data_IF_878864745240
#
_entry.id   IF_878864745240
#
_cell.length_a   1.000
_cell.length_b   1.000
_cell.length_c   1.000
_cell.angle_alpha   90.00
_cell.angle_beta   90.00
_cell.angle_gamma   90.00
#
_symmetry.space_group_name_H-M   'P 1'
#
loop_
_entity.id
_entity.type
_entity.pdbx_description
1 polymer ?
#
# COMPACT_ATOMS: atom_id res chain seq x y z
N UNK A 1 -0.33 -19.92 45.42
CA UNK A 1 -0.43 -20.64 43.69
C UNK A 1 -1.66 -19.87 43.03
N UNK A 2 -1.13 -19.09 42.18
CA UNK A 2 -1.60 -18.25 41.43
C UNK A 2 -0.97 -18.22 40.05
N UNK A 3 -1.41 -19.31 39.10
CA UNK A 3 -0.40 -19.40 37.43
C UNK A 3 -1.31 -18.90 36.50
N UNK A 4 -0.78 -17.60 36.91
CA UNK A 4 -1.64 -16.03 35.41
C UNK A 4 -0.78 -17.60 33.86
N UNK A 5 -1.01 -18.24 33.20
CA UNK A 5 -0.90 -18.33 31.67
C UNK A 5 -1.96 -17.24 31.16
N UNK A 6 -0.71 -16.48 30.72
CA UNK A 6 -0.96 -15.14 30.09
C UNK A 6 -0.92 -16.23 28.41
N UNK A 7 -2.15 -16.33 27.92
CA UNK A 7 -2.20 -16.62 26.38
C UNK A 7 -1.71 -15.24 25.72
N UNK A 8 -0.83 -15.55 25.20
CA UNK A 8 -0.01 -14.33 24.46
C UNK A 8 -0.26 -14.79 23.12
N UNK A 9 -1.63 -13.96 22.49
CA UNK A 9 -1.77 -14.14 21.10
C UNK A 9 -0.90 -13.90 20.24
N UNK A 10 -0.54 -15.00 19.21
CA UNK A 10 0.42 -15.08 18.12
C UNK A 10 1.15 -13.73 17.57
N UNK A 11 -0.11 -13.06 17.72
CA UNK A 11 -0.12 -11.00 16.64
C UNK A 11 0.97 -10.70 16.87
N UNK A 12 1.39 -10.33 18.27
CA UNK A 12 2.58 -9.69 18.55
C UNK A 12 4.29 -9.85 18.26
N UNK A 13 4.42 -11.18 17.91
CA UNK A 13 5.90 -11.68 17.05
C UNK A 13 5.60 -11.17 15.61
N UNK A 14 6.61 -10.21 15.47
CA UNK A 14 6.87 -9.78 14.26
C UNK A 14 7.22 -11.14 13.07
N UNK A 15 6.72 -11.11 12.04
CA UNK A 15 5.89 -12.54 10.96
C UNK A 15 7.38 -13.07 10.96
N UNK A 16 8.67 -12.46 10.50
CA UNK A 16 10.23 -12.82 10.46
C UNK A 16 10.76 -14.11 11.29
N UNK A 17 10.29 -13.63 12.45
CA UNK A 17 10.15 -14.25 13.79
C UNK A 17 9.74 -15.43 13.90
N UNK A 18 8.55 -15.71 13.33
CA UNK A 18 7.71 -16.96 13.45
C UNK A 18 8.35 -18.15 12.32
N UNK A 19 9.44 -17.74 11.87
CA UNK A 19 10.81 -18.16 10.45
C UNK A 19 11.76 -19.57 11.94
N UNK A 20 11.11 -20.80 11.78
CA UNK A 20 12.57 -21.40 12.70
C UNK A 20 13.52 -21.36 12.77
N UNK A 21 13.80 -20.86 11.49
CA UNK A 21 15.43 -20.65 11.00
C UNK A 21 15.78 -18.78 10.98
N UNK A 22 14.80 -18.30 11.86
CA UNK A 22 15.63 -16.53 11.81
C UNK A 22 16.77 -16.55 12.08
N UNK A 23 16.94 -16.98 12.96
CA UNK A 23 18.61 -16.20 13.83
C UNK A 23 19.28 -16.71 12.45
N UNK A 24 19.57 -17.74 11.31
CA UNK A 24 20.30 -17.87 10.34
C UNK A 24 20.37 -16.64 9.34
N UNK A 25 19.24 -15.86 9.31
CA UNK A 25 19.55 -14.48 8.60
C UNK A 25 20.45 -13.60 8.96
N UNK A 26 21.71 -14.57 9.00
CA UNK A 26 22.43 -12.85 9.26
C UNK A 26 23.13 -12.87 8.02
N UNK A 27 23.48 -11.79 7.02
CA UNK A 27 23.95 -11.62 6.04
C UNK A 27 24.83 -10.24 6.21
N UNK A 28 26.05 -9.97 5.84
CA UNK A 28 26.33 -9.00 5.91
C UNK A 28 26.30 -8.24 4.49
N UNK A 29 25.13 -7.65 3.92
CA UNK A 29 25.06 -7.06 2.33
C UNK A 29 26.31 -5.98 2.05
N UNK A 30 26.85 -5.43 3.05
CA UNK A 30 27.87 -4.04 2.78
C UNK A 30 29.13 -4.99 2.73
N UNK A 31 29.68 -6.19 2.92
CA UNK A 31 30.77 -6.82 2.98
C UNK A 31 30.31 -7.89 2.00
N UNK A 32 29.64 -8.77 2.19
CA UNK A 32 29.38 -9.83 1.39
C UNK A 32 28.78 -9.39 0.34
N UNK A 33 29.49 -8.65 -0.73
CA UNK A 33 29.06 -8.57 -2.37
C UNK A 33 28.81 -10.05 -2.96
N UNK A 34 27.80 -10.26 -3.40
CA UNK A 34 27.88 -11.80 -4.28
C UNK A 34 28.09 -11.86 -5.42
N UNK A 35 29.18 -12.14 -6.14
CA UNK A 35 29.66 -12.03 -7.28
C UNK A 35 28.39 -12.90 -8.38
N UNK A 36 28.21 -12.01 -9.36
CA UNK A 36 27.31 -12.00 -9.97
C UNK A 36 27.10 -13.53 -11.11
N UNK A 37 28.11 -14.08 -10.85
CA UNK A 37 28.41 -15.38 -11.65
C UNK A 37 27.68 -16.47 -10.58
N UNK A 38 27.66 -16.23 -9.04
CA UNK A 38 27.00 -16.90 -8.39
C UNK A 38 25.26 -16.92 -7.92
N UNK A 39 25.35 -15.52 -8.45
CA UNK A 39 23.80 -15.23 -8.60
C UNK A 39 22.72 -16.25 -9.10
N UNK A 40 23.12 -16.46 -9.89
CA UNK A 40 22.42 -17.53 -10.91
C UNK A 40 22.56 -18.81 -10.49
N UNK A 41 23.62 -19.03 -10.26
CA UNK A 41 23.26 -20.79 -9.07
C UNK A 41 22.95 -20.70 -7.95
N UNK A 42 22.45 -19.78 -7.16
CA UNK A 42 21.96 -19.29 -5.97
C UNK A 42 20.41 -19.70 -6.55
N UNK A 43 19.97 -18.66 -7.60
CA UNK A 43 18.62 -18.79 -8.23
C UNK A 43 18.18 -20.22 -8.25
N UNK A 44 19.26 -20.85 -9.12
CA UNK A 44 18.55 -22.53 -9.37
C UNK A 44 18.75 -23.23 -7.99
N UNK A 45 19.44 -22.76 -6.99
CA UNK A 45 19.50 -23.69 -5.97
C UNK A 45 18.01 -23.41 -5.46
N UNK A 46 17.80 -22.08 -5.40
CA UNK A 46 16.23 -21.52 -4.41
C UNK A 46 14.87 -22.48 -5.33
N UNK A 47 15.23 -21.99 -6.77
CA UNK A 47 14.29 -22.73 -7.47
C UNK A 47 14.38 -24.09 -7.84
N UNK A 48 14.93 -25.33 -6.91
CA UNK A 48 14.93 -26.57 -6.62
C UNK A 48 14.49 -26.43 -5.21
N UNK A 49 14.73 -26.02 -4.74
CA UNK A 49 14.08 -25.67 -3.05
C UNK A 49 12.28 -25.54 -3.21
N UNK A 50 12.47 -24.60 -3.94
CA UNK A 50 10.85 -24.46 -4.09
C UNK A 50 9.91 -25.25 -4.86
N UNK A 51 10.55 -25.98 -5.72
CA UNK A 51 10.04 -27.06 -6.13
C UNK A 51 9.74 -28.17 -4.99
N UNK A 52 10.62 -28.76 -4.03
CA UNK A 52 10.24 -29.59 -3.21
C UNK A 52 9.28 -29.20 -2.53
N UNK A 53 9.36 -27.87 -1.67
CA UNK A 53 8.35 -27.47 -1.12
C UNK A 53 6.68 -27.84 -1.40
N UNK A 54 6.45 -27.72 -2.77
CA UNK A 54 5.54 -27.08 -3.78
C UNK A 54 5.17 -29.26 -4.05
N UNK A 55 6.44 -30.08 -4.16
CA UNK A 55 6.34 -31.68 -4.04
C UNK A 55 5.46 -32.03 -2.50
N UNK A 56 5.86 -31.68 -1.53
CA UNK A 56 5.56 -31.63 0.14
C UNK A 56 4.29 -31.22 0.41
N UNK A 57 3.92 -30.12 -0.59
CA UNK A 57 3.13 -29.64 -0.15
C UNK A 57 1.63 -30.17 -0.49
N UNK A 58 2.09 -30.55 -1.74
CA UNK A 58 0.54 -31.75 -2.64
C UNK A 58 -0.10 -30.19 -2.75
N UNK A 59 0.18 -28.67 -3.65
CA UNK A 59 -1.14 -28.04 -4.05
C UNK A 59 -0.23 -26.81 -5.04
N UNK A 60 -0.70 -26.12 -5.12
CA UNK A 60 -0.71 -24.83 -6.22
C UNK A 60 0.23 -24.01 -5.62
N UNK A 61 1.05 -23.12 -6.31
CA UNK A 61 2.02 -22.15 -5.56
C UNK A 61 0.64 -20.91 -4.93
N UNK A 62 -0.23 -20.57 -5.59
CA UNK A 62 -0.95 -19.91 -5.01
C UNK A 62 -1.69 -20.14 -4.09
N UNK A 63 -1.89 -21.44 -3.58
CA UNK A 63 -2.69 -21.90 -2.36
C UNK A 63 -1.86 -22.31 -1.06
N UNK A 64 -0.39 -22.30 -1.76
CA UNK A 64 0.43 -22.37 -0.21
C UNK A 64 1.15 -21.06 -0.22
N UNK A 65 0.93 -20.03 -1.35
CA UNK A 65 1.31 -18.26 -1.06
C UNK A 65 0.13 -17.76 -0.21
N UNK A 66 -0.97 -18.21 0.06
CA UNK A 66 -2.36 -18.10 0.28
C UNK A 66 -2.49 -18.26 1.54
N UNK A 67 -1.95 -19.47 2.05
CA UNK A 67 -1.55 -20.02 3.56
C UNK A 67 -0.66 -19.46 4.60
N UNK A 68 0.63 -18.61 3.82
CA UNK A 68 1.32 -17.64 4.11
C UNK A 68 1.18 -16.62 4.73
N UNK A 69 0.14 -16.00 3.70
CA UNK A 69 -0.66 -14.51 3.71
C UNK A 69 -2.18 -14.75 4.22
N UNK A 70 -2.55 -15.25 4.81
CA UNK A 70 -3.67 -15.99 5.24
C UNK A 70 -3.54 -14.97 7.57
N UNK A 71 -2.76 -14.88 7.69
CA UNK A 71 -2.37 -13.92 8.95
C UNK A 71 -3.06 -12.51 8.57
N UNK A 72 -2.43 -12.31 7.04
CA UNK A 72 -2.76 -10.92 7.05
C UNK A 72 -4.07 -10.27 6.87
N UNK A 73 -5.31 -9.22 7.54
CA UNK A 73 -6.19 -9.37 7.58
C UNK A 73 -6.93 -9.37 6.46
N UNK A 74 -7.80 -9.98 5.97
CA UNK A 74 -8.72 -9.57 4.86
C UNK A 74 -9.45 -8.11 4.27
N UNK A 75 -8.76 -7.89 3.45
CA UNK A 75 -9.25 -6.12 2.97
C UNK A 75 -10.68 -6.42 3.50
N UNK A 76 -11.10 -5.42 4.57
CA UNK A 76 -12.25 -4.88 4.86
C UNK A 76 -12.96 -5.11 4.03
N UNK A 77 -14.24 -6.04 4.17
CA UNK A 77 -14.80 -6.25 3.47
C UNK A 77 -16.22 -5.04 3.31
N UNK A 78 -16.28 -4.05 2.14
CA UNK A 78 -17.19 -3.48 1.87
C UNK A 78 -18.50 -3.03 1.35
N UNK A 79 -18.93 -5.10 1.24
CA UNK A 79 -20.07 -5.17 0.60
C UNK A 79 -21.54 -4.83 1.51
N UNK A 80 -21.71 -4.47 2.67
CA UNK A 80 -22.66 -3.62 3.97
C UNK A 80 -21.98 -2.12 3.69
N UNK A 81 -21.67 -1.24 3.30
CA UNK A 81 -21.32 -0.11 2.48
C UNK A 81 -21.80 0.26 1.67
N UNK A 82 -23.07 1.25 1.86
CA UNK A 82 -24.44 1.95 1.13
C UNK A 82 -23.71 2.70 0.02
N UNK A 83 -22.34 3.09 0.17
CA UNK A 83 -22.16 3.99 -0.69
C UNK A 83 -21.51 3.36 -1.88
N UNK A 84 -22.05 4.74 -3.15
CA UNK A 84 -22.31 4.30 -4.33
C UNK A 84 -21.15 3.92 -5.13
N UNK A 85 -19.91 4.10 -4.57
CA UNK A 85 -18.66 3.79 -4.77
C UNK A 85 -18.70 2.20 -5.10
N UNK A 86 -18.93 1.48 -4.27
CA UNK A 86 -18.62 0.32 -4.38
C UNK A 86 -19.45 -0.45 -5.03
N UNK A 87 -20.69 -0.27 -5.23
CA UNK A 87 -22.04 -0.88 -6.03
C UNK A 87 -21.09 -0.59 -7.34
N UNK A 88 -20.36 0.75 -7.63
CA UNK A 88 -19.91 0.66 -9.14
C UNK A 88 -18.10 -0.32 -9.05
N UNK A 89 -17.80 -0.31 -8.05
CA UNK A 89 -17.13 -1.46 -8.32
C UNK A 89 -17.15 -2.88 -8.40
N UNK A 90 -18.66 -2.98 -7.77
CA UNK A 90 -18.97 -4.57 -8.42
C UNK A 90 -19.61 -4.58 -9.42
N UNK A 91 -20.02 -3.55 -9.97
CA UNK A 91 -20.54 -3.72 -11.26
C UNK A 91 -19.60 -3.81 -12.28
N UNK A 92 -18.46 -2.62 -11.89
CA UNK A 92 -17.14 -3.22 -13.14
C UNK A 92 -16.22 -4.69 -12.80
N UNK A 93 -16.40 -4.87 -11.82
CA UNK A 93 -15.91 -6.36 -11.45
C UNK A 93 -17.36 -7.59 -12.25
N UNK A 94 -18.29 -7.64 -12.06
CA UNK A 94 -19.11 -7.90 -13.46
C UNK A 94 -19.24 -7.76 -14.42
N UNK A 95 -18.09 -6.87 -14.94
CA UNK A 95 -17.54 -6.62 -16.78
C UNK A 95 -18.80 -5.95 -17.44
N UNK A 96 -19.93 -5.27 -16.63
CA UNK A 96 -20.74 -4.72 -16.89
C UNK A 96 -20.10 -3.11 -17.41
N UNK A 97 -20.67 -2.29 -18.45
CA UNK A 97 -19.96 -0.99 -18.97
C UNK A 97 -20.63 0.09 -17.63
N UNK A 98 -20.00 1.29 -17.30
CA UNK A 98 -19.63 2.37 -16.44
C UNK A 98 -21.53 2.86 -16.74
N UNK A 99 -22.47 2.90 -15.92
CA UNK A 99 -23.76 3.81 -16.12
C UNK A 99 -23.27 5.12 -16.62
N UNK A 100 -23.57 5.71 -17.96
CA UNK A 100 -24.20 7.03 -18.17
C UNK A 100 -24.94 8.09 -17.17
N UNK A 101 -24.03 8.61 -16.58
CA UNK A 101 -24.81 10.12 -16.42
C UNK A 101 -26.21 10.46 -17.30
N UNK A 102 -27.25 10.84 -17.23
CA UNK A 102 -27.96 10.97 -18.38
C UNK A 102 -28.13 12.79 -18.16
N UNK A 103 -27.12 13.57 -19.09
CA UNK A 103 -27.25 14.91 -18.42
C UNK A 103 -28.59 16.03 -19.91
N UNK A 104 -28.94 15.19 -20.51
CA UNK A 104 -29.85 15.35 -21.50
C UNK A 104 -31.19 15.95 -21.10
N UNK A 105 -31.77 15.33 -19.76
CA UNK A 105 -32.41 15.85 -18.70
C UNK A 105 -32.69 17.47 -18.57
N UNK A 106 -31.44 17.69 -17.98
CA UNK A 106 -31.33 19.26 -17.73
C UNK A 106 -31.05 19.94 -18.89
N UNK A 107 -30.74 19.49 -19.73
CA UNK A 107 -30.07 20.52 -21.17
C UNK A 107 -31.47 20.97 -22.11
N UNK A 108 -32.40 20.09 -21.87
CA UNK A 108 -33.78 20.42 -23.03
C UNK A 108 -35.03 19.85 -22.00
N UNK A 109 -36.25 19.85 -23.10
CA UNK A 109 -37.51 20.00 -22.27
C UNK A 109 -38.11 18.94 -23.72
N UNK A 110 -37.25 18.62 -25.01
CA UNK A 110 -38.00 18.09 -25.90
C UNK A 110 -37.80 16.46 -25.82
N UNK A 111 -37.21 15.97 -24.81
CA UNK A 111 -38.00 14.75 -24.23
C UNK A 111 -38.85 14.51 -23.50
N UNK A 112 -40.27 15.20 -23.43
CA UNK A 112 -41.52 15.40 -22.88
C UNK A 112 -42.08 15.63 -23.49
N UNK A 113 -43.26 14.78 -23.77
CA UNK A 113 -44.18 14.52 -25.08
C UNK A 113 -45.18 15.68 -24.56
N UNK A 114 -45.99 15.18 -23.01
CA UNK A 114 -47.29 15.76 -22.29
C UNK A 114 -46.78 17.32 -21.77
N UNK A 115 -47.72 17.88 -22.29
CA UNK A 115 -47.83 19.61 -22.06
C UNK A 115 -47.83 19.86 -20.42
N UNK A 116 -48.24 19.17 -19.92
CA UNK A 116 -48.67 19.37 -18.39
C UNK A 116 -47.40 19.59 -17.72
N UNK A 117 -46.37 17.89 -17.69
CA UNK A 117 -45.25 17.76 -17.42
C UNK A 117 -43.48 18.50 -18.28
N UNK A 118 -44.37 18.71 -19.50
CA UNK A 118 -43.61 19.74 -19.77
C UNK A 118 -43.29 21.09 -19.36
N UNK A 119 -44.51 21.78 -18.95
CA UNK A 119 -44.69 23.05 -18.19
C UNK A 119 -43.76 23.13 -17.12
N UNK A 120 -44.33 21.88 -16.17
CA UNK A 120 -43.33 21.42 -14.85
C UNK A 120 -41.96 21.56 -14.85
N UNK A 121 -41.49 20.64 -15.95
CA UNK A 121 -40.13 20.64 -16.22
C UNK A 121 -39.32 21.99 -16.45
N UNK A 122 -40.11 22.78 -17.27
CA UNK A 122 -39.96 24.13 -17.61
C UNK A 122 -39.44 25.42 -16.73
N UNK A 123 -40.60 25.01 -15.50
CA UNK A 123 -40.00 25.28 -14.38
C UNK A 123 -38.86 25.15 -13.21
N UNK A 124 -39.25 23.39 -13.44
CA UNK A 124 -38.00 23.09 -12.62
C UNK A 124 -36.06 23.52 -13.21
N UNK A 125 -36.74 23.78 -14.74
CA UNK A 125 -35.23 24.15 -15.34
C UNK A 125 -35.01 25.92 -15.26
N UNK A 126 -36.31 26.23 -14.70
CA UNK A 126 -35.80 28.03 -14.27
C UNK A 126 -35.67 28.09 -13.14
N UNK A 127 -36.12 27.72 -12.35
CA UNK A 127 -35.57 27.52 -10.92
C UNK A 127 -34.43 27.12 -11.09
N UNK A 128 -33.48 25.91 -11.40
CA UNK A 128 -31.82 26.18 -11.73
C UNK A 128 -31.45 26.79 -12.30
N UNK A 129 -31.98 27.42 -13.24
CA UNK A 129 -31.15 28.83 -13.69
C UNK A 129 -30.94 30.25 -12.59
N UNK A 130 -32.37 30.40 -11.93
CA UNK A 130 -32.13 31.06 -11.02
C UNK A 130 -30.85 30.94 -10.22
N UNK A 131 -30.96 29.98 -9.48
CA UNK A 131 -30.39 29.30 -8.21
C UNK A 131 -28.62 29.17 -9.32
N UNK A 132 -28.74 28.54 -10.34
CA UNK A 132 -27.24 28.68 -10.99
C UNK A 132 -26.49 30.39 -11.07
N UNK A 133 -27.27 31.76 -11.45
CA UNK A 133 -27.25 32.90 -11.01
C UNK A 133 -26.46 33.36 -9.93
N UNK A 134 -27.71 32.80 -9.01
CA UNK A 134 -27.19 33.34 -7.43
C UNK A 134 -25.88 32.61 -6.91
N UNK A 135 -25.79 30.96 -7.56
CA UNK A 135 -23.98 30.94 -6.76
C UNK A 135 -23.11 31.00 -8.32
N UNK A 136 -23.69 31.44 -9.31
CA UNK A 136 -22.40 32.51 -10.09
C UNK A 136 -22.31 34.18 -9.20
N UNK A 137 -23.18 34.49 -8.98
CA UNK A 137 -22.98 35.77 -8.19
C UNK A 137 -21.87 35.66 -6.38
N UNK A 138 -22.30 34.19 -5.80
CA UNK A 138 -21.48 33.75 -4.64
C UNK A 138 -20.05 33.58 -5.06
N UNK A 139 -20.29 32.84 -6.40
CA UNK A 139 -18.49 32.49 -6.37
C UNK A 139 -17.80 34.05 -6.81
N UNK A 140 -18.40 34.66 -7.88
CA UNK A 140 -18.08 36.28 -8.07
C UNK A 140 -17.06 36.86 -7.01
N UNK A 141 -18.48 36.99 -5.92
CA UNK A 141 -18.02 37.85 -4.68
C UNK A 141 -16.96 37.12 -3.36
N UNK A 142 -16.94 35.51 -3.83
CA UNK A 142 -15.91 34.37 -2.56
C UNK A 142 -14.91 34.14 -3.65
N UNK A 143 -14.68 33.66 -4.77
CA UNK A 143 -13.88 33.46 -5.48
C UNK A 143 -12.57 33.59 -5.12
N UNK A 144 -12.03 34.81 -5.49
CA UNK A 144 -10.34 34.87 -4.96
C UNK A 144 -9.78 34.77 -3.58
N UNK A 145 -10.62 35.27 -2.87
CA UNK A 145 -10.54 35.09 -1.27
C UNK A 145 -10.24 33.30 -1.07
N UNK A 146 -11.56 32.12 -1.44
CA UNK A 146 -11.86 30.69 -1.25
C UNK A 146 -10.24 30.59 -1.94
N UNK A 147 -10.21 30.94 -3.35
CA UNK A 147 -8.67 30.07 -4.29
C UNK A 147 -7.49 30.82 -3.57
N UNK A 148 -7.69 31.73 -3.17
CA UNK A 148 -5.72 31.98 -2.21
C UNK A 148 -5.75 31.21 -1.06
N UNK A 149 -7.18 30.73 -0.07
CA UNK A 149 -6.88 30.34 0.91
C UNK A 149 -6.44 28.55 0.17
N UNK A 150 -7.61 28.32 -0.43
CA UNK A 150 -7.55 26.71 -0.59
C UNK A 150 -5.67 26.59 -1.36
N UNK A 151 -5.05 27.44 -2.13
CA UNK A 151 -4.16 27.14 -2.66
C UNK A 151 -2.66 27.73 -1.14
N UNK A 152 -2.95 28.63 -0.34
CA UNK A 152 -2.43 28.52 1.07
C UNK A 152 -2.42 27.43 1.87
N UNK A 153 -3.63 26.70 1.80
CA UNK A 153 -3.65 25.35 2.34
C UNK A 153 -3.12 24.06 2.09
N UNK A 154 -2.69 23.88 0.26
CA UNK A 154 -2.33 23.23 -0.13
C UNK A 154 -0.80 23.60 -0.43
N UNK A 155 -0.39 24.63 -0.49
CA UNK A 155 1.36 24.93 -0.31
C UNK A 155 1.87 24.66 1.04
N UNK A 156 1.21 25.00 2.34
CA UNK A 156 1.75 24.67 3.85
C UNK A 156 1.35 22.91 3.48
N UNK A 157 0.29 22.07 3.12
CA UNK A 157 0.74 20.81 3.25
C UNK A 157 1.51 20.14 2.12
N UNK A 158 1.71 21.02 1.13
CA UNK A 158 3.11 20.30 0.33
C UNK A 158 4.40 20.66 0.99
N UNK A 159 4.79 21.79 1.87
CA UNK A 159 5.90 21.51 2.70
C UNK A 159 5.61 21.36 3.64
N UNK A 160 4.86 20.62 4.63
CA UNK A 160 4.78 20.06 5.32
C UNK A 160 5.10 18.36 4.82
N UNK A 161 4.48 17.78 3.75
CA UNK A 161 4.84 16.34 3.73
C UNK A 161 6.79 16.44 3.06
N UNK A 162 6.95 17.60 2.34
CA UNK A 162 8.12 17.95 2.03
C UNK A 162 9.19 17.72 3.36
N UNK A 163 8.94 18.48 4.19
CA UNK A 163 9.71 17.99 5.34
C UNK A 163 9.56 16.78 5.66
N UNK A 164 8.34 15.87 6.05
CA UNK A 164 8.36 14.72 6.45
C UNK A 164 8.92 13.57 5.44
N UNK A 165 9.42 13.74 4.28
CA UNK A 165 9.82 13.30 3.58
C UNK A 165 11.55 13.25 3.59
N UNK A 166 11.82 14.47 3.67
CA UNK A 166 13.16 15.28 3.77
C UNK A 166 13.84 14.36 4.95
N UNK A 167 12.88 14.12 6.15
CA UNK A 167 13.21 13.80 7.85
C UNK A 167 13.23 12.27 7.05
N UNK A 168 12.23 11.36 6.65
CA UNK A 168 12.28 10.09 6.45
C UNK A 168 13.54 9.29 5.48
N UNK A 169 14.01 10.11 4.47
CA UNK A 169 15.52 10.07 3.79
C UNK A 169 16.41 10.13 4.75
N UNK A 170 16.68 11.23 5.87
CA UNK A 170 17.60 11.36 7.07
C UNK A 170 18.00 10.15 7.57
N UNK A 171 16.49 9.73 8.42
CA UNK A 171 16.64 8.40 9.11
C UNK A 171 16.65 7.42 8.04
N UNK A 172 16.70 7.08 7.08
CA UNK A 172 16.87 6.07 6.18
C UNK A 172 18.50 5.94 5.65
N UNK A 173 18.88 6.78 5.52
CA UNK A 173 20.13 7.66 5.70
C UNK A 173 21.17 6.99 6.72
N UNK A 174 21.01 7.32 7.84
CA UNK A 174 21.33 7.06 9.24
C UNK A 174 21.73 5.72 9.36
N UNK A 175 20.04 5.25 9.29
CA UNK A 175 20.39 3.56 9.53
C UNK A 175 20.96 2.64 8.71
N UNK A 176 21.11 3.08 7.27
CA UNK A 176 22.17 2.83 6.15
C UNK A 176 23.64 2.81 7.08
N UNK A 177 24.37 3.91 7.40
CA UNK A 177 25.42 3.82 7.91
C UNK A 177 25.40 3.30 9.27
N UNK A 178 24.75 3.16 9.84
CA UNK A 178 24.77 2.44 11.32
C UNK A 178 24.99 0.87 10.73
N UNK A 179 23.74 0.34 9.73
CA UNK A 179 23.83 -0.85 9.45
C UNK A 179 25.40 -1.45 8.37
N UNK A 180 26.00 0.11 8.05
CA UNK A 180 27.61 -0.05 7.58
C UNK A 180 28.24 -0.39 8.40
N UNK A 181 28.19 0.67 9.57
CA UNK A 181 29.82 0.31 10.29
C UNK A 181 29.21 -0.73 11.31
N UNK A 182 28.45 -1.54 11.56
CA UNK A 182 27.84 -2.47 12.27
C UNK A 182 28.16 -3.65 11.31
N UNK A 183 27.99 -4.27 10.04
CA UNK A 183 28.64 -5.02 9.55
C UNK A 183 30.35 -4.93 8.78
N UNK A 184 31.16 -3.51 8.57
CA UNK A 184 32.47 -3.50 8.78
C UNK A 184 32.67 -4.31 10.20
N UNK A 185 32.22 -3.93 11.18
CA UNK A 185 32.79 -4.20 13.01
C UNK A 185 32.53 -5.77 12.30
N UNK A 186 31.53 -6.46 12.61
CA UNK A 186 31.17 -7.89 12.31
C UNK A 186 32.22 -8.76 11.57
N UNK A 187 32.52 -8.24 10.23
CA UNK A 187 32.94 -8.68 9.49
C UNK A 187 34.78 -8.45 10.01
N UNK A 188 35.08 -7.73 10.10
CA UNK A 188 36.52 -7.12 11.18
C UNK A 188 36.87 -8.46 12.16
N UNK A 189 35.76 -9.05 13.19
CA UNK A 189 35.88 -10.06 14.12
C UNK A 189 35.86 -11.38 13.42
N UNK A 190 35.02 -11.71 12.35
CA UNK A 190 34.65 -12.75 11.73
C UNK A 190 36.39 -12.99 10.97
N UNK A 191 36.87 -12.06 10.34
CA UNK A 191 37.95 -12.26 10.08
C UNK A 191 39.15 -12.44 11.12
N UNK A 192 39.50 -11.92 11.97
CA UNK A 192 40.35 -12.14 13.21
C UNK A 192 39.92 -13.55 14.28
N UNK A 193 38.95 -14.16 13.79
CA UNK A 193 39.09 -15.13 14.30
C UNK A 193 38.93 -16.21 13.17
N UNK A 194 38.31 -16.09 12.31
CA UNK A 194 38.93 -16.97 10.85
C UNK A 194 40.33 -17.30 11.08
N UNK A 195 41.61 -16.07 10.85
CA UNK A 195 42.86 -15.95 11.17
C UNK A 195 43.11 -17.15 12.52
N UNK A 196 42.57 -17.21 13.95
CA UNK A 196 42.45 -17.57 14.87
C UNK A 196 42.44 -18.75 14.95
N UNK A 197 41.34 -19.66 13.80
CA UNK A 197 41.05 -21.01 13.58
C UNK A 197 42.00 -21.26 12.82
N UNK A 198 42.56 -21.01 11.83
CA UNK A 198 43.38 -21.30 10.86
C UNK A 198 44.99 -21.45 11.54
N UNK A 199 45.44 -20.53 12.48
CA UNK A 199 46.67 -20.56 13.64
C UNK A 199 46.53 -22.02 14.63
N UNK A 200 45.12 -22.06 15.09
CA UNK A 200 44.84 -23.36 15.87
C UNK A 200 45.33 -24.71 15.06
N UNK A 201 44.06 -24.55 13.95
CA UNK A 201 44.46 -25.47 12.79
C UNK A 201 45.47 -26.15 12.52
N UNK A 202 46.23 -25.56 12.32
CA UNK A 202 47.87 -25.65 11.71
C UNK A 202 48.98 -25.96 12.83
N UNK A 203 48.84 -25.70 14.13
CA UNK A 203 49.53 -26.40 15.55
C UNK A 203 48.90 -27.94 15.40
#
# INVERSE_FOLDING_TARGET
MDNSQASTTDTDIPLYQRNRYHYLVDSLTFVDAVPIELESRIHDLVAEEKRKILEEFNGDEDALLNSYIKPIATTPDHTDSTHVYHAEVERKAQGMPLQALDLDKYTTYTHVKDHNQRRDHLRILTEYAHDAQLNLEALDRYKENAWLSHLDDISSLKTRLSKEKAKLEAEIEQLNKDRKVNNIEWASKIRTLIQEYDEYKSK
#
